data_IF_608568007086
#
_entry.id   IF_608568007086
#
_cell.length_a   1.000
_cell.length_b   1.000
_cell.length_c   1.000
_cell.angle_alpha   90.00
_cell.angle_beta   90.00
_cell.angle_gamma   90.00
#
_symmetry.space_group_name_H-M   'P 1'
#
loop_
_entity.id
_entity.type
_entity.pdbx_description
1 polymer ?
#
# COMPACT_ATOMS: atom_id res chain seq x y z
N UNK A 1 2.00 -28.12 3.10
CA UNK A 1 3.32 -28.41 3.13
C UNK A 1 4.51 -27.39 2.88
N UNK A 2 4.11 -26.73 2.02
CA UNK A 2 5.05 -25.25 1.69
C UNK A 2 5.46 -24.25 2.98
N UNK A 3 4.55 -24.34 3.21
CA UNK A 3 4.48 -23.14 4.68
C UNK A 3 4.72 -23.75 6.06
N UNK A 4 5.13 -24.97 6.13
CA UNK A 4 5.61 -25.84 6.67
C UNK A 4 6.94 -25.75 7.09
N UNK A 5 7.38 -25.99 5.14
CA UNK A 5 9.12 -26.11 5.27
C UNK A 5 9.45 -24.33 5.29
N UNK A 6 8.39 -23.07 4.86
CA UNK A 6 8.97 -21.76 5.62
C UNK A 6 9.37 -21.67 6.55
N UNK A 7 8.38 -21.98 7.62
CA UNK A 7 8.47 -21.83 9.06
C UNK A 7 9.78 -22.54 9.51
N UNK A 8 10.28 -23.59 8.67
CA UNK A 8 11.55 -24.55 9.42
C UNK A 8 12.62 -23.50 8.91
N UNK A 9 12.49 -23.24 7.71
CA UNK A 9 13.64 -22.85 7.25
C UNK A 9 13.93 -21.04 7.86
N UNK A 10 12.81 -20.40 8.58
CA UNK A 10 12.73 -19.25 9.40
C UNK A 10 13.99 -19.34 10.44
N UNK A 11 14.88 -19.41 10.57
CA UNK A 11 16.21 -19.72 11.48
C UNK A 11 16.89 -18.34 11.76
N UNK A 12 16.44 -17.03 11.45
CA UNK A 12 16.80 -15.64 11.82
C UNK A 12 16.20 -15.04 13.39
N UNK A 13 16.78 -14.51 13.75
CA UNK A 13 16.25 -13.50 14.69
C UNK A 13 15.64 -12.52 14.64
N UNK A 14 15.10 -12.19 13.69
CA UNK A 14 13.84 -11.13 13.17
C UNK A 14 12.54 -12.04 12.46
N UNK A 15 11.86 -11.51 12.62
CA UNK A 15 10.44 -11.94 11.76
C UNK A 15 10.73 -11.95 10.52
N UNK A 16 10.42 -12.85 9.92
CA UNK A 16 10.70 -13.59 8.37
C UNK A 16 9.18 -12.86 7.76
N UNK A 17 9.60 -12.11 6.32
CA UNK A 17 8.26 -12.33 5.58
C UNK A 17 7.93 -13.22 4.53
N UNK A 18 7.06 -13.77 4.38
CA UNK A 18 6.53 -14.70 3.29
C UNK A 18 6.15 -14.03 2.18
N UNK A 19 6.35 -14.40 0.71
CA UNK A 19 5.76 -14.06 -0.48
C UNK A 19 5.83 -15.09 -1.78
N UNK A 20 5.05 -15.12 -2.23
CA UNK A 20 4.60 -15.53 -3.24
C UNK A 20 5.38 -14.96 -4.74
N UNK A 21 5.58 -16.05 -5.68
CA UNK A 21 5.69 -15.57 -7.09
C UNK A 21 5.00 -16.12 -7.70
N UNK A 22 4.12 -14.97 -8.81
CA UNK A 22 3.43 -16.27 -9.47
C UNK A 22 3.51 -16.52 -11.04
N UNK A 23 3.83 -16.91 -11.79
CA UNK A 23 4.45 -16.74 -13.15
C UNK A 23 3.37 -16.77 -13.96
N UNK A 24 3.21 -15.86 -14.34
CA UNK A 24 2.13 -15.55 -15.84
C UNK A 24 2.57 -16.13 -17.07
N UNK A 25 1.81 -16.52 -17.86
CA UNK A 25 1.84 -16.45 -19.27
C UNK A 25 1.28 -15.40 -19.97
N UNK A 26 2.01 -14.45 -19.39
CA UNK A 26 1.78 -13.22 -20.33
C UNK A 26 2.97 -12.00 -20.77
N UNK A 27 2.86 -11.36 -21.50
CA UNK A 27 3.58 -10.53 -21.90
C UNK A 27 3.08 -8.99 -21.74
N UNK A 28 4.59 -8.93 -20.35
CA UNK A 28 4.07 -7.85 -19.81
C UNK A 28 4.66 -6.84 -20.46
N UNK A 29 5.16 -6.37 -22.16
CA UNK A 29 5.36 -5.49 -22.53
C UNK A 29 4.17 -5.04 -23.42
N UNK A 30 3.79 -5.73 -23.48
CA UNK A 30 2.12 -5.08 -24.60
C UNK A 30 1.00 -5.01 -23.15
N UNK A 31 0.39 -3.37 -24.07
CA UNK A 31 -0.46 -3.26 -23.09
C UNK A 31 -1.08 -3.65 -22.63
N UNK A 32 -2.13 -4.07 -23.28
CA UNK A 32 -3.08 -5.31 -23.42
C UNK A 32 -3.31 -6.38 -22.77
N UNK A 33 -1.93 -6.95 -22.48
CA UNK A 33 -1.71 -7.95 -21.36
C UNK A 33 -1.35 -7.58 -19.93
N UNK A 34 -1.11 -6.22 -19.82
CA UNK A 34 -0.41 -6.09 -18.44
C UNK A 34 -1.35 -6.25 -17.63
N UNK A 35 -1.15 -7.50 -16.49
CA UNK A 35 -1.85 -7.76 -15.18
C UNK A 35 -1.49 -6.75 -14.30
N UNK A 36 -2.23 -5.93 -13.63
CA UNK A 36 -2.32 -4.79 -12.32
C UNK A 36 -3.72 -4.70 -11.59
N UNK A 37 -3.60 -5.16 -9.95
CA UNK A 37 -4.46 -4.75 -9.60
C UNK A 37 -4.36 -4.37 -7.91
N UNK A 38 -5.10 -4.44 -7.08
CA UNK A 38 -4.72 -4.98 -5.88
C UNK A 38 -6.17 -5.90 -4.85
N UNK A 39 -5.59 -6.79 -3.93
CA UNK A 39 -5.98 -7.36 -3.10
C UNK A 39 -6.36 -7.17 -1.56
N UNK A 40 -7.64 -7.26 -1.31
CA UNK A 40 -6.93 -7.32 0.71
C UNK A 40 -7.03 -8.51 1.19
N UNK A 41 -5.86 -8.67 1.55
CA UNK A 41 -5.70 -10.18 2.29
C UNK A 41 -6.09 -10.10 3.62
N UNK A 42 -6.80 -11.14 3.86
CA UNK A 42 -7.85 -11.63 4.97
C UNK A 42 -7.27 -11.13 6.32
N UNK A 43 -6.08 -11.27 6.43
CA UNK A 43 -5.07 -11.52 7.42
C UNK A 43 -4.04 -9.89 7.47
N UNK A 44 -3.97 -9.65 6.30
CA UNK A 44 -3.71 -8.63 6.11
C UNK A 44 -2.09 -9.31 5.90
N UNK A 45 -0.64 -7.84 6.06
CA UNK A 45 0.65 -8.24 5.79
C UNK A 45 1.56 -8.70 7.40
N UNK A 46 1.04 -8.36 8.68
CA UNK A 46 1.98 -8.15 9.69
C UNK A 46 2.50 -6.94 10.06
N UNK A 47 2.03 -5.95 8.86
CA UNK A 47 2.85 -4.70 9.04
C UNK A 47 1.85 -3.63 9.46
N UNK A 48 2.31 -2.44 10.19
CA UNK A 48 1.81 -1.22 10.50
C UNK A 48 2.02 -0.31 9.65
N UNK A 49 0.80 -0.51 8.36
CA UNK A 49 1.23 0.46 7.52
C UNK A 49 0.60 1.93 7.89
N UNK A 50 1.44 2.99 7.92
CA UNK A 50 1.42 4.00 8.72
C UNK A 50 0.70 5.29 7.20
N UNK A 51 -0.37 5.31 7.28
CA UNK A 51 -1.46 6.22 6.39
C UNK A 51 -1.13 7.78 6.58
N UNK A 52 -1.02 8.47 5.29
CA UNK A 52 -1.07 10.09 5.12
C UNK A 52 -2.37 10.35 4.43
N UNK A 53 -2.69 11.64 4.67
CA UNK A 53 -4.47 11.52 4.05
C UNK A 53 -4.03 13.18 3.99
N UNK A 54 -3.89 13.62 2.66
CA UNK A 54 -4.23 14.78 2.10
C UNK A 54 -5.38 15.21 1.85
N UNK A 55 -6.08 16.02 2.70
CA UNK A 55 -7.62 16.23 2.92
C UNK A 55 -8.07 17.70 3.01
N UNK A 56 -9.26 18.36 3.29
CA UNK A 56 -9.88 19.44 3.55
C UNK A 56 -10.93 19.66 4.41
N UNK A 57 -11.25 20.54 5.32
CA UNK A 57 -12.49 20.66 6.05
C UNK A 57 -12.85 18.86 6.70
N UNK A 58 -14.13 18.65 6.09
CA UNK A 58 -15.16 17.04 7.13
C UNK A 58 -14.58 16.18 6.17
N UNK A 59 -13.59 16.03 5.25
CA UNK A 59 -13.24 14.96 5.17
C UNK A 59 -11.72 14.79 5.56
N UNK A 60 -11.15 16.03 6.05
CA UNK A 60 -9.97 15.73 7.12
C UNK A 60 -10.36 14.92 8.25
N UNK A 61 -11.57 16.09 8.67
CA UNK A 61 -11.96 14.93 10.31
C UNK A 61 -12.43 13.68 10.03
N UNK A 62 -13.09 13.31 9.00
CA UNK A 62 -13.35 12.40 8.50
C UNK A 62 -12.08 11.16 8.86
N UNK A 63 -11.16 11.07 7.52
CA UNK A 63 -9.78 10.69 7.91
C UNK A 63 -9.23 10.55 9.52
N UNK A 64 -9.26 11.71 10.03
CA UNK A 64 -8.87 11.67 11.34
C UNK A 64 -9.71 10.95 12.56
N UNK A 65 -11.06 10.91 12.80
CA UNK A 65 -11.94 9.55 13.09
C UNK A 65 -11.80 8.23 12.47
N UNK A 66 -11.41 8.01 11.31
CA UNK A 66 -10.94 6.80 11.02
C UNK A 66 -9.60 6.11 10.95
N UNK A 67 -8.76 6.88 11.87
CA UNK A 67 -7.77 6.48 12.28
C UNK A 67 -6.39 6.63 11.36
N UNK A 68 -6.41 7.58 10.78
CA UNK A 68 -5.15 7.89 9.60
C UNK A 68 -4.01 8.93 10.62
N UNK A 69 -3.16 7.91 10.15
CA UNK A 69 -2.04 8.38 10.92
C UNK A 69 -1.47 10.20 11.00
N UNK A 70 -1.73 10.30 9.50
CA UNK A 70 -1.25 11.86 9.68
C UNK A 70 -2.51 12.50 8.59
N UNK A 71 -2.99 13.53 8.83
CA UNK A 71 -4.05 14.32 7.76
C UNK A 71 -3.66 15.78 7.84
N UNK A 72 -3.76 16.33 6.44
CA UNK A 72 -3.49 17.63 6.27
C UNK A 72 -3.34 17.94 5.32
N UNK A 73 -3.48 19.66 4.48
CA UNK A 73 -3.37 19.97 3.27
C UNK A 73 -2.31 20.47 2.85
N UNK A 74 -2.24 22.07 3.09
CA UNK A 74 -1.07 22.59 2.74
C UNK A 74 0.09 22.54 3.98
N UNK A 75 -0.01 22.33 4.99
CA UNK A 75 1.12 22.19 5.98
C UNK A 75 1.55 20.91 5.88
N UNK A 76 1.32 19.61 5.98
CA UNK A 76 1.84 18.57 5.50
C UNK A 76 2.37 18.45 4.04
N UNK A 77 2.29 19.25 3.15
CA UNK A 77 2.99 19.65 2.29
C UNK A 77 4.09 20.02 1.94
N UNK A 78 4.23 21.04 3.27
CA UNK A 78 5.23 21.85 3.44
C UNK A 78 6.26 20.37 4.51
N UNK A 79 5.86 19.87 5.30
CA UNK A 79 6.44 19.21 6.04
C UNK A 79 6.96 17.66 5.10
N UNK A 80 6.21 17.43 3.75
CA UNK A 80 6.79 16.35 3.10
C UNK A 80 7.78 16.88 2.29
N UNK A 81 7.69 18.31 1.80
CA UNK A 81 8.98 18.83 1.29
C UNK A 81 9.83 19.24 2.47
N UNK A 82 9.87 19.27 3.51
CA UNK A 82 11.09 19.42 4.54
C UNK A 82 11.60 17.69 4.58
N UNK A 83 11.14 16.81 3.85
CA UNK A 83 11.70 15.24 4.10
C UNK A 83 11.37 14.65 5.18
N UNK A 84 10.32 14.61 5.72
CA UNK A 84 9.24 14.33 6.20
C UNK A 84 8.84 13.33 5.90
N UNK A 85 8.93 11.78 5.85
CA UNK A 85 8.06 10.73 5.63
C UNK A 85 7.98 9.39 5.73
N UNK A 86 7.28 10.02 7.03
CA UNK A 86 7.11 8.88 8.24
C UNK A 86 5.87 8.15 7.32
N UNK A 87 5.54 7.92 6.28
CA UNK A 87 4.21 6.86 5.98
C UNK A 87 4.63 6.22 4.82
N UNK A 88 3.79 5.29 4.33
CA UNK A 88 4.03 4.51 3.53
C UNK A 88 2.80 4.29 2.35
N UNK A 89 1.42 4.59 2.79
CA UNK A 89 0.22 5.10 2.10
C UNK A 89 -0.04 6.46 2.12
N UNK A 90 -0.26 6.55 0.92
CA UNK A 90 -0.89 8.45 0.44
C UNK A 90 -2.26 7.88 0.06
N UNK A 91 -3.15 8.54 0.88
CA UNK A 91 -4.22 9.00 0.46
C UNK A 91 -4.61 10.27 -0.12
N UNK A 92 -5.08 10.64 -1.05
CA UNK A 92 -6.06 12.46 -1.17
C UNK A 92 -7.54 12.34 -1.85
N UNK A 93 -7.83 13.70 -1.38
CA UNK A 93 -8.89 13.55 -2.10
C UNK A 93 -9.04 14.57 -3.32
N UNK A 94 -9.56 15.07 -4.43
CA UNK A 94 -9.72 15.46 -5.64
C UNK A 94 -8.80 17.21 -5.81
N UNK A 95 -9.72 17.54 -4.80
CA UNK A 95 -9.36 18.75 -4.03
C UNK A 95 -8.11 18.86 -2.96
N UNK A 96 -7.29 18.32 -2.73
CA UNK A 96 -5.71 18.25 -2.21
C UNK A 96 -5.29 18.23 -3.27
N UNK A 97 -5.12 17.35 -4.46
CA UNK A 97 -4.57 17.23 -5.65
C UNK A 97 -3.45 18.56 -6.21
N UNK A 98 -4.14 19.70 -6.13
CA UNK A 98 -2.90 20.94 -6.93
C UNK A 98 -2.06 21.10 -5.59
N UNK A 99 -2.36 21.40 -4.47
CA UNK A 99 -1.21 21.43 -3.39
C UNK A 99 -0.50 20.48 -3.32
N UNK A 100 -0.80 19.41 -3.80
CA UNK A 100 0.53 17.65 -3.51
C UNK A 100 1.15 18.03 -4.77
N UNK A 101 1.17 18.48 -5.69
CA UNK A 101 1.64 18.75 -7.36
C UNK A 101 2.89 19.22 -6.85
N UNK A 102 3.26 20.08 -5.81
CA UNK A 102 4.22 20.58 -5.12
C UNK A 102 5.35 19.27 -4.63
N UNK A 103 4.96 18.74 -3.59
CA UNK A 103 5.56 17.41 -3.23
C UNK A 103 6.03 16.58 -4.15
N UNK A 104 5.25 16.55 -5.62
CA UNK A 104 5.25 15.33 -6.51
C UNK A 104 7.17 15.17 -6.95
N UNK A 105 7.68 15.95 -6.52
CA UNK A 105 9.26 15.75 -6.78
C UNK A 105 9.97 14.97 -5.71
N UNK A 106 9.03 14.96 -4.22
CA UNK A 106 9.54 13.91 -3.15
C UNK A 106 8.96 12.64 -3.33
N UNK A 107 7.57 12.50 -3.78
CA UNK A 107 6.75 12.12 -3.29
C UNK A 107 6.75 10.67 -4.57
N UNK A 108 7.03 11.44 -6.19
CA UNK A 108 7.16 10.46 -7.03
C UNK A 108 8.27 9.48 -7.23
N UNK A 109 9.16 9.86 -7.06
CA UNK A 109 10.04 8.69 -7.44
C UNK A 109 10.33 7.71 -6.03
N UNK A 110 9.58 8.11 -5.09
CA UNK A 110 9.19 7.14 -4.06
C UNK A 110 7.91 5.96 -4.17
N UNK A 111 7.37 6.53 -5.41
CA UNK A 111 5.67 6.12 -5.40
C UNK A 111 4.77 6.17 -5.03
N UNK A 112 5.02 6.90 -3.78
CA UNK A 112 4.03 7.41 -2.56
C UNK A 112 3.01 8.31 -3.37
N UNK A 113 2.92 9.08 -4.87
CA UNK A 113 2.38 9.67 -5.36
C UNK A 113 0.66 9.49 -5.36
N UNK A 114 0.04 9.94 -5.23
CA UNK A 114 -1.46 9.49 -5.04
C UNK A 114 -2.32 9.47 -6.41
N UNK A 115 -2.67 8.51 -7.68
CA UNK A 115 -3.07 8.41 -8.74
C UNK A 115 -4.16 7.62 -8.51
N UNK A 116 -5.24 8.42 -9.43
CA UNK A 116 -7.18 7.75 -9.68
C UNK A 116 -6.74 6.41 -10.13
N UNK A 117 -5.60 5.65 -10.89
CA UNK A 117 -5.58 4.60 -11.43
C UNK A 117 -5.05 3.52 -10.37
N UNK A 118 -4.88 4.33 -9.20
CA UNK A 118 -4.08 3.31 -8.05
C UNK A 118 -5.25 3.44 -6.92
N UNK A 119 -6.85 4.12 -6.98
CA UNK A 119 -7.61 4.20 -6.19
C UNK A 119 -6.99 4.91 -5.16
N UNK A 120 -5.84 5.84 -5.33
CA UNK A 120 -5.37 6.53 -4.19
C UNK A 120 -6.32 7.69 -4.03
N UNK A 121 -6.45 7.97 -5.23
CA UNK A 121 -7.84 9.47 -4.89
C UNK A 121 -8.90 9.01 -4.43
N UNK A 122 -9.80 9.43 -3.49
CA UNK A 122 -10.77 9.09 -3.08
C UNK A 122 -11.54 9.98 -2.74
N UNK A 123 -13.28 9.89 -2.94
CA UNK A 123 -14.05 11.03 -2.13
C UNK A 123 -14.62 10.31 -0.81
N UNK A 124 -14.35 8.95 -0.62
CA UNK A 124 -14.88 8.02 0.51
C UNK A 124 -13.77 8.37 1.18
N UNK A 125 -12.79 9.09 1.88
CA UNK A 125 -12.10 9.06 3.07
C UNK A 125 -12.35 8.24 3.83
N UNK A 126 -12.35 7.92 4.85
CA UNK A 126 -13.23 6.96 5.98
C UNK A 126 -13.04 5.57 5.67
N UNK A 127 -13.52 4.87 4.22
CA UNK A 127 -13.79 3.97 3.80
C UNK A 127 -12.33 3.37 3.29
N UNK A 128 -11.31 4.62 2.73
CA UNK A 128 -10.46 3.71 1.69
C UNK A 128 -9.13 3.97 3.33
N UNK A 129 -9.27 5.07 4.23
CA UNK A 129 -8.42 5.03 5.29
C UNK A 129 -8.41 3.05 5.88
N UNK A 130 -9.57 2.62 6.25
CA UNK A 130 -9.84 1.58 6.81
C UNK A 130 -9.49 0.32 6.14
N UNK A 131 -9.66 0.41 4.97
CA UNK A 131 -9.38 -0.32 3.50
C UNK A 131 -7.33 -0.59 3.43
N UNK A 132 -7.24 0.50 3.48
CA UNK A 132 -5.43 1.21 3.54
C UNK A 132 -5.12 0.54 4.70
N UNK A 133 -5.56 0.17 6.29
CA UNK A 133 -5.18 -0.41 7.09
C UNK A 133 -5.62 -2.04 7.21
N UNK A 134 -6.79 -2.18 6.68
CA UNK A 134 -6.67 -3.78 6.06
C UNK A 134 -5.78 -4.40 5.58
N UNK A 135 -4.77 -3.52 5.03
CA UNK A 135 -3.99 -4.66 4.46
C UNK A 135 -3.73 -4.74 3.10
N UNK A 136 -4.48 -3.71 2.36
CA UNK A 136 -4.73 -3.98 1.11
C UNK A 136 -3.30 -4.35 0.44
N UNK A 137 -3.13 -4.70 -0.73
CA UNK A 137 -1.79 -5.43 -1.10
C UNK A 137 -1.96 -4.94 -3.15
N UNK A 138 -1.26 -3.72 -3.00
CA UNK A 138 -1.18 -3.71 -4.90
C UNK A 138 0.03 -4.93 -5.42
N UNK A 139 -0.38 -4.97 -6.34
CA UNK A 139 0.22 -6.31 -7.02
C UNK A 139 0.42 -5.75 -8.84
N UNK A 140 1.87 -5.93 -9.46
CA UNK A 140 2.03 -5.55 -10.83
C UNK A 140 2.60 -6.76 -11.34
N UNK A 141 2.35 -7.08 -12.91
CA UNK A 141 3.35 -8.22 -13.43
C UNK A 141 4.78 -7.16 -13.89
N UNK A 142 5.79 -8.19 -13.55
CA UNK A 142 6.88 -7.52 -13.67
C UNK A 142 7.47 -8.37 -15.61
N UNK A 143 8.21 -7.59 -15.76
CA UNK A 143 8.56 -7.29 -17.44
C UNK A 143 8.84 -8.79 -17.92
N UNK A 144 8.96 -9.86 -17.07
CA UNK A 144 8.96 -11.16 -17.15
C UNK A 144 7.51 -12.51 -16.96
N UNK A 145 6.81 -11.67 -16.89
CA UNK A 145 5.41 -12.39 -16.05
C UNK A 145 5.07 -12.73 -14.86
N UNK A 146 6.15 -12.23 -14.30
CA UNK A 146 6.27 -12.72 -12.64
C UNK A 146 5.42 -11.21 -11.72
N UNK A 147 4.29 -12.01 -11.08
CA UNK A 147 3.68 -11.27 -9.99
C UNK A 147 4.14 -11.49 -8.57
N UNK A 148 5.05 -11.07 -7.80
CA UNK A 148 5.41 -11.13 -6.13
C UNK A 148 4.30 -10.24 -5.23
N UNK A 149 3.90 -10.99 -4.88
CA UNK A 149 2.70 -10.77 -3.31
C UNK A 149 3.44 -11.23 -2.47
N UNK A 150 3.51 -10.26 -1.15
CA UNK A 150 3.86 -10.46 0.34
C UNK A 150 2.19 -10.77 1.07
N UNK A 151 2.64 -12.50 1.38
CA UNK A 151 1.70 -12.61 2.09
C UNK A 151 1.48 -13.14 3.39
N UNK A 152 2.37 -12.14 3.86
CA UNK A 152 2.61 -11.60 5.45
C UNK A 152 4.03 -12.12 6.20
N UNK A 153 3.90 -12.43 7.92
CA UNK A 153 5.21 -12.66 7.94
C UNK A 153 5.25 -14.85 9.10
N UNK A 154 6.44 -14.82 8.81
CA UNK A 154 6.11 -15.77 9.12
C UNK A 154 5.42 -16.16 10.55
N UNK A 155 5.30 -15.57 11.49
CA UNK A 155 4.94 -15.27 12.69
C UNK A 155 3.27 -15.58 12.90
N UNK A 156 3.01 -15.28 11.75
CA UNK A 156 1.09 -15.53 11.32
C UNK A 156 0.68 -16.90 11.73
N UNK A 157 1.90 -18.05 11.24
CA UNK A 157 1.56 -19.52 11.58
C UNK A 157 0.43 -19.88 9.91
N UNK A 158 0.83 -21.39 9.78
CA UNK A 158 0.23 -21.82 8.40
C UNK A 158 -1.07 -21.43 8.01
N UNK A 159 -2.09 -21.19 8.91
CA UNK A 159 -3.33 -21.35 8.20
C UNK A 159 -3.60 -20.10 8.01
N UNK A 160 -3.15 -18.89 8.82
CA UNK A 160 -3.31 -17.48 8.50
C UNK A 160 -2.49 -16.91 6.98
N UNK A 161 -1.18 -18.07 6.89
CA UNK A 161 -0.94 -17.78 5.28
C UNK A 161 -1.72 -18.46 4.66
N UNK A 162 -2.47 -19.46 4.51
CA UNK A 162 -2.90 -20.44 3.85
C UNK A 162 -4.21 -19.48 3.10
N UNK A 163 -5.21 -18.97 3.92
CA UNK A 163 -6.18 -18.03 3.81
C UNK A 163 -5.42 -16.83 2.83
N UNK A 164 -4.73 -16.04 3.34
CA UNK A 164 -4.20 -14.71 2.24
C UNK A 164 -3.38 -15.56 1.37
#
# INVERSE_FOLDING_TARGET
EALRLVRACAVRGYDEGVSVDVHLNVDAKRTEERVRGQVMLPHGQGKTVRVAVFARGADADAARAAGADLVGAEELVAEVLAGRLDFERVLATPDALPALAKAARVLGPKGLMPNPKRGTVVTEVAAAVQQAKAGQVEFRAQNQGVVMVGLGKVSFGADRLADN
#
